data_IF_710882754722
#
_entry.id   IF_710882754722
#
_cell.length_a   1.000
_cell.length_b   1.000
_cell.length_c   1.000
_cell.angle_alpha   90.00
_cell.angle_beta   90.00
_cell.angle_gamma   90.00
#
_symmetry.space_group_name_H-M   'P 1'
#
loop_
_entity.id
_entity.type
_entity.pdbx_description
1 polymer ?
#
# COMPACT_ATOMS: atom_id res chain seq x y z
N UNK A 1 -18.72 -26.38 2.45
CA UNK A 1 -18.26 -25.68 3.63
C UNK A 1 -17.23 -25.83 4.39
N UNK A 2 -16.58 -27.26 4.60
CA UNK A 2 -15.51 -27.35 5.83
C UNK A 2 -13.96 -27.64 4.41
N UNK A 3 -14.06 -27.38 3.85
CA UNK A 3 -12.81 -26.70 2.77
C UNK A 3 -12.40 -25.46 2.51
N UNK A 4 -13.05 -24.59 2.43
CA UNK A 4 -12.90 -22.94 2.77
C UNK A 4 -12.18 -22.54 3.73
N UNK A 5 -13.09 -23.29 4.79
CA UNK A 5 -12.76 -22.81 6.47
C UNK A 5 -10.93 -23.70 6.80
N UNK A 6 -10.87 -24.97 6.03
CA UNK A 6 -9.76 -25.46 6.30
C UNK A 6 -8.62 -24.52 5.44
N UNK A 7 -8.80 -24.50 4.23
CA UNK A 7 -7.92 -23.29 3.43
C UNK A 7 -7.44 -22.21 4.41
N UNK A 8 -8.70 -21.55 4.78
CA UNK A 8 -8.68 -20.23 5.14
C UNK A 8 -7.89 -20.23 6.22
N UNK A 9 -7.89 -21.07 7.70
CA UNK A 9 -7.15 -21.45 8.51
C UNK A 9 -6.18 -21.98 8.32
N UNK A 10 -5.98 -22.73 7.52
CA UNK A 10 -4.23 -23.21 6.71
C UNK A 10 -3.09 -21.75 6.67
N UNK A 11 -4.07 -20.82 5.45
CA UNK A 11 -3.38 -19.60 5.09
C UNK A 11 -3.44 -18.63 6.56
N UNK A 12 -4.15 -18.80 7.39
CA UNK A 12 -4.03 -17.52 8.52
C UNK A 12 -2.62 -18.46 9.63
N UNK A 13 -3.17 -20.14 9.73
CA UNK A 13 -1.49 -20.35 10.47
C UNK A 13 -0.40 -19.81 10.09
N UNK A 14 -0.04 -20.29 8.86
CA UNK A 14 1.17 -19.54 7.67
C UNK A 14 1.39 -18.25 8.52
N UNK A 15 0.55 -17.41 8.20
CA UNK A 15 1.09 -15.56 8.43
C UNK A 15 1.22 -15.73 10.23
N UNK A 16 0.51 -16.33 11.09
CA UNK A 16 0.73 -16.20 12.81
C UNK A 16 2.32 -17.11 12.90
N UNK A 17 2.45 -17.95 12.01
CA UNK A 17 3.95 -18.29 12.46
C UNK A 17 4.86 -17.82 12.11
N UNK A 18 4.90 -17.00 10.82
CA UNK A 18 5.72 -15.81 10.44
C UNK A 18 6.05 -14.49 11.56
N UNK A 19 4.35 -14.55 12.25
CA UNK A 19 4.49 -13.18 12.72
C UNK A 19 4.77 -13.85 14.56
N UNK A 20 5.03 -15.24 14.33
CA UNK A 20 5.82 -15.98 16.04
C UNK A 20 4.51 -16.06 16.67
N UNK A 21 3.19 -16.37 16.88
CA UNK A 21 2.41 -16.52 17.80
C UNK A 21 2.94 -17.59 18.71
N UNK A 22 3.00 -17.19 19.42
CA UNK A 22 3.11 -17.92 20.90
C UNK A 22 2.19 -19.27 21.41
N UNK A 23 0.66 -18.99 20.68
CA UNK A 23 -0.45 -20.35 21.30
C UNK A 23 -0.72 -20.88 20.02
N UNK A 24 0.37 -20.40 18.77
CA UNK A 24 -0.19 -21.27 17.59
C UNK A 24 -1.04 -23.04 17.72
N UNK A 25 -0.41 -24.07 18.89
CA UNK A 25 -0.38 -25.35 18.79
C UNK A 25 -1.71 -25.43 19.43
N UNK A 26 -2.21 -24.48 20.50
CA UNK A 26 -3.48 -24.39 20.96
C UNK A 26 -4.62 -24.05 20.44
N UNK A 27 -4.76 -23.07 19.67
CA UNK A 27 -5.70 -22.58 18.52
C UNK A 27 -6.11 -23.66 18.11
N UNK A 28 -7.95 -23.81 18.01
CA UNK A 28 -8.36 -24.48 16.58
C UNK A 28 -8.95 -23.50 15.88
N UNK A 29 -8.69 -23.04 14.88
CA UNK A 29 -8.92 -21.80 14.21
C UNK A 29 -9.84 -22.80 13.23
N UNK A 30 -10.07 -23.56 13.11
CA UNK A 30 -11.25 -24.70 12.33
C UNK A 30 -12.53 -24.54 12.90
N UNK A 31 -12.90 -24.34 14.40
CA UNK A 31 -13.73 -23.96 15.07
C UNK A 31 -13.93 -22.17 15.42
N UNK A 32 -13.77 -21.57 14.39
CA UNK A 32 -13.84 -20.37 14.60
C UNK A 32 -14.08 -19.50 15.14
N UNK A 33 -14.04 -19.95 16.77
CA UNK A 33 -14.00 -19.23 17.92
C UNK A 33 -14.09 -17.56 17.94
N UNK A 34 -14.80 -16.37 18.44
CA UNK A 34 -14.53 -15.34 17.97
C UNK A 34 -13.39 -14.66 19.41
N UNK A 35 -13.50 -15.45 20.86
CA UNK A 35 -12.35 -14.87 21.53
C UNK A 35 -11.05 -14.97 21.02
N UNK A 36 -11.02 -16.13 20.35
CA UNK A 36 -9.39 -17.05 19.80
C UNK A 36 -9.06 -16.45 18.35
N UNK A 37 -10.34 -15.76 17.88
CA UNK A 37 -10.14 -14.92 16.65
C UNK A 37 -9.57 -13.00 17.04
N UNK A 38 -10.15 -12.73 18.27
CA UNK A 38 -10.02 -11.61 18.74
C UNK A 38 -8.52 -11.34 19.73
N UNK A 39 -7.91 -12.97 20.23
CA UNK A 39 -6.94 -12.79 20.33
C UNK A 39 -5.70 -12.64 19.59
N UNK A 40 -5.97 -13.30 18.46
CA UNK A 40 -5.07 -13.76 17.33
C UNK A 40 -5.35 -11.80 16.65
N UNK A 41 -6.04 -11.77 16.80
CA UNK A 41 -6.51 -10.45 15.78
C UNK A 41 -5.52 -8.86 16.96
N UNK A 42 -5.92 -9.19 18.05
CA UNK A 42 -4.78 -8.53 19.41
C UNK A 42 -3.48 -8.41 19.14
N UNK A 43 -3.30 -9.44 19.18
CA UNK A 43 -1.45 -10.16 18.80
C UNK A 43 -0.80 -9.81 17.45
N UNK A 44 -1.55 -9.86 16.48
CA UNK A 44 -0.70 -9.83 15.41
C UNK A 44 -0.70 -7.82 14.99
N UNK A 45 -1.47 -7.32 15.76
CA UNK A 45 -1.57 -5.51 15.70
C UNK A 45 -0.77 -4.91 16.23
N UNK A 46 -1.09 -5.56 17.54
CA UNK A 46 -0.19 -4.77 18.70
C UNK A 46 1.36 -5.85 18.93
N UNK A 47 1.15 -6.67 19.64
CA UNK A 47 2.11 -7.48 19.61
C UNK A 47 3.56 -7.83 18.95
N UNK A 48 2.53 -7.70 17.47
CA UNK A 48 3.67 -8.54 16.37
C UNK A 48 5.00 -7.65 16.43
N UNK A 49 4.93 -6.37 16.65
CA UNK A 49 6.10 -5.78 16.18
C UNK A 49 5.83 -4.80 16.40
N UNK A 50 6.66 -4.17 17.30
CA UNK A 50 6.89 -2.60 18.43
C UNK A 50 6.78 -1.19 17.72
N UNK A 51 7.14 -1.43 16.47
CA UNK A 51 7.37 -0.27 15.25
C UNK A 51 5.42 -0.09 14.33
N UNK A 52 4.97 -1.01 14.15
CA UNK A 52 3.90 -0.87 13.66
C UNK A 52 2.83 -0.40 15.10
N UNK A 53 2.77 -1.37 16.01
CA UNK A 53 2.20 -0.86 17.59
C UNK A 53 2.28 1.00 17.77
N UNK A 54 3.73 1.80 17.57
CA UNK A 54 4.00 2.57 18.20
C UNK A 54 3.13 3.98 16.55
N UNK A 55 3.47 3.27 15.42
CA UNK A 55 2.54 3.87 14.40
C UNK A 55 1.31 4.08 14.72
N UNK A 56 0.47 3.05 15.40
CA UNK A 56 -0.76 2.41 15.27
C UNK A 56 -0.87 4.30 16.11
N UNK A 57 -0.72 4.20 17.77
CA UNK A 57 -0.38 4.80 18.37
C UNK A 57 -0.43 6.56 18.34
N UNK A 58 0.69 6.59 17.39
CA UNK A 58 0.97 8.24 16.49
C UNK A 58 -0.13 8.79 15.50
N UNK A 59 -0.73 7.48 15.13
CA UNK A 59 -1.93 7.86 14.11
C UNK A 59 -3.65 7.98 14.82
N UNK A 60 -3.34 8.03 16.32
CA UNK A 60 -4.56 8.18 17.55
C UNK A 60 -5.79 6.49 16.88
N UNK A 61 -5.22 5.65 16.91
CA UNK A 61 -5.90 4.86 16.57
C UNK A 61 -5.80 3.94 18.30
N UNK A 62 -6.74 3.89 18.77
CA UNK A 62 -7.13 3.36 20.16
C UNK A 62 -7.70 2.09 20.27
N UNK A 63 -6.72 1.32 20.30
CA UNK A 63 -7.14 -0.30 20.43
C UNK A 63 -7.38 -1.17 21.40
N UNK A 64 -7.50 -0.10 22.76
CA UNK A 64 -8.00 -0.92 23.97
C UNK A 64 -9.07 -0.69 24.53
N UNK A 65 -10.30 -0.93 23.04
CA UNK A 65 -11.50 -1.04 23.60
C UNK A 65 -12.14 -1.62 24.63
N UNK A 66 -12.90 -0.99 25.52
CA UNK A 66 -13.69 -1.58 26.99
C UNK A 66 -14.76 -2.72 26.24
N UNK A 67 -14.80 -2.90 25.15
CA UNK A 67 -15.74 -4.33 24.37
C UNK A 67 -15.25 -4.72 23.31
N UNK A 68 -15.62 -6.08 22.98
CA UNK A 68 -14.96 -6.47 21.44
C UNK A 68 -15.62 -5.42 20.33
N UNK A 69 -16.52 -5.34 20.30
CA UNK A 69 -17.43 -4.52 19.41
C UNK A 69 -16.33 -2.95 18.66
N UNK A 70 -16.27 -2.66 20.30
CA UNK A 70 -15.36 -1.28 20.11
C UNK A 70 -14.17 -1.45 19.62
N UNK A 71 -13.74 -2.97 19.59
CA UNK A 71 -11.93 -3.16 19.13
C UNK A 71 -12.46 -3.62 18.04
N UNK A 72 -13.18 -4.48 17.60
CA UNK A 72 -13.02 -4.59 16.05
C UNK A 72 -13.62 -3.58 14.82
N UNK A 73 -14.43 -2.49 15.63
CA UNK A 73 -15.13 -1.36 14.75
C UNK A 73 -13.32 -0.25 14.85
N UNK A 74 -12.67 -0.56 15.70
CA UNK A 74 -11.32 0.01 15.23
C UNK A 74 -10.37 -0.44 14.88
N UNK A 75 -10.59 -1.86 15.04
CA UNK A 75 -9.44 -2.56 14.17
C UNK A 75 -10.09 -2.83 12.37
N UNK A 76 -11.40 -2.64 11.80
CA UNK A 76 -11.73 -2.53 10.56
C UNK A 76 -11.82 -1.34 10.42
N UNK A 77 -12.05 0.04 11.16
CA UNK A 77 -11.27 1.34 10.82
C UNK A 77 -9.61 1.47 10.05
N UNK A 78 -8.97 1.11 11.00
CA UNK A 78 -7.20 0.98 10.92
C UNK A 78 -7.29 0.05 9.86
N UNK A 79 -7.85 -1.27 9.53
CA UNK A 79 -7.65 -1.90 8.45
C UNK A 79 -8.13 -0.97 6.80
N UNK A 80 -9.08 -0.11 7.02
CA UNK A 80 -9.33 0.45 5.36
C UNK A 80 -8.72 1.62 5.49
N UNK A 81 -7.96 2.12 6.31
CA UNK A 81 -7.47 3.49 6.27
C UNK A 81 -6.16 3.47 6.36
N UNK A 82 -5.31 2.44 7.02
CA UNK A 82 -3.57 2.60 6.64
C UNK A 82 -3.31 1.15 5.88
N UNK A 83 -4.26 -0.16 5.78
CA UNK A 83 -3.96 -0.95 4.81
C UNK A 83 -4.59 -1.31 3.79
N UNK A 84 -5.51 -0.45 3.34
CA UNK A 84 -6.48 -0.35 2.37
C UNK A 84 -7.59 -1.71 2.21
N UNK A 85 -7.27 -2.50 3.39
CA UNK A 85 -7.99 -3.58 3.30
C UNK A 85 -9.75 -3.83 3.62
N UNK A 86 -10.22 -3.59 3.39
CA UNK A 86 -12.20 -3.49 3.03
C UNK A 86 -12.59 -5.51 3.60
N UNK A 87 -12.58 -5.02 4.79
CA UNK A 87 -13.45 -6.55 5.70
C UNK A 87 -14.89 -6.23 4.68
N UNK A 88 -14.87 -7.78 4.61
CA UNK A 88 -16.36 -8.19 3.92
C UNK A 88 -17.44 -8.61 4.67
N UNK A 89 -17.42 -8.10 6.26
CA UNK A 89 -18.56 -8.44 7.45
C UNK A 89 -18.33 -7.02 8.24
N UNK A 90 -19.65 -6.58 8.45
CA UNK A 90 -19.60 -5.56 9.80
C UNK A 90 -19.00 -6.63 11.15
N UNK A 91 -19.02 -5.29 11.71
CA UNK A 91 -18.92 -5.67 13.22
C UNK A 91 -19.29 -6.57 14.07
N UNK A 92 -21.06 -6.50 13.70
CA UNK A 92 -21.81 -7.74 14.49
C UNK A 92 -21.77 -9.08 13.68
N UNK A 93 -21.14 -8.94 12.44
CA UNK A 93 -21.57 -10.04 11.54
C UNK A 93 -19.80 -10.85 12.17
N UNK A 94 -19.19 -10.15 12.20
CA UNK A 94 -17.48 -10.62 12.98
C UNK A 94 -18.09 -11.08 14.01
N UNK A 95 -18.51 -10.72 15.20
CA UNK A 95 -18.99 -11.05 16.34
C UNK A 95 -19.51 -12.30 16.06
N UNK A 96 -20.66 -12.86 15.06
CA UNK A 96 -21.31 -13.75 15.12
C UNK A 96 -20.69 -14.85 14.53
N UNK A 97 -21.33 -16.30 15.24
CA UNK A 97 -20.83 -17.22 15.24
C UNK A 97 -20.73 -18.22 13.48
N UNK A 98 -21.88 -17.59 12.93
CA UNK A 98 -22.38 -17.98 11.48
C UNK A 98 -21.09 -17.53 10.16
N UNK A 99 -20.23 -16.95 10.24
CA UNK A 99 -19.08 -16.41 8.96
C UNK A 99 -17.87 -17.02 9.30
N UNK A 100 -17.64 -17.98 10.12
CA UNK A 100 -16.14 -18.92 10.23
C UNK A 100 -15.22 -18.45 8.99
N UNK A 101 -15.22 -19.39 7.77
CA UNK A 101 -14.92 -18.87 6.73
C UNK A 101 -13.84 -17.33 6.57
N UNK A 102 -15.14 -16.42 6.31
CA UNK A 102 -15.10 -15.18 6.28
C UNK A 102 -14.37 -14.29 7.25
N UNK A 103 -14.54 -14.68 8.61
CA UNK A 103 -14.21 -13.82 9.39
C UNK A 103 -12.48 -14.61 9.35
N UNK A 104 -11.92 -16.03 9.56
CA UNK A 104 -10.96 -16.12 9.31
C UNK A 104 -9.80 -15.43 8.12
N UNK A 105 -10.70 -15.64 7.13
CA UNK A 105 -10.16 -14.30 6.27
C UNK A 105 -9.69 -12.90 6.41
N UNK A 106 -10.02 -12.66 6.77
CA UNK A 106 -9.82 -11.01 7.25
C UNK A 106 -9.22 -10.99 8.40
N UNK A 107 -9.15 -12.16 9.17
CA UNK A 107 -7.48 -11.58 10.36
C UNK A 107 -6.33 -12.40 9.30
N UNK A 108 -6.64 -13.18 8.64
CA UNK A 108 -5.39 -13.57 7.92
C UNK A 108 -4.89 -12.25 6.87
N UNK A 109 -5.91 -11.57 6.48
CA UNK A 109 -5.80 -10.43 5.58
C UNK A 109 -5.17 -9.43 6.46
N UNK A 110 -5.63 -9.14 7.61
CA UNK A 110 -5.06 -8.23 8.57
C UNK A 110 -3.67 -8.56 9.23
N UNK A 111 -3.09 -9.76 9.43
CA UNK A 111 -1.66 -10.45 9.48
C UNK A 111 -0.85 -9.79 8.38
N UNK A 112 -1.13 -10.33 7.08
CA UNK A 112 -0.52 -10.05 5.99
C UNK A 112 -0.53 -8.69 5.76
N UNK A 113 -1.42 -7.72 6.15
CA UNK A 113 -0.99 -6.45 5.45
C UNK A 113 0.03 -5.92 7.02
N UNK A 114 -0.11 -6.76 8.14
CA UNK A 114 0.78 -5.84 9.38
C UNK A 114 2.18 -6.12 8.97
N UNK A 115 2.30 -7.64 8.12
CA UNK A 115 3.62 -8.07 7.85
C UNK A 115 3.78 -7.08 6.75
N UNK A 116 3.32 -6.98 5.76
CA UNK A 116 3.30 -5.84 4.90
C UNK A 116 4.17 -4.29 5.15
N UNK A 117 3.23 -3.87 6.38
CA UNK A 117 3.54 -2.39 6.90
C UNK A 117 5.03 -3.04 7.83
N UNK A 118 4.84 -4.02 8.31
CA UNK A 118 6.28 -4.10 9.11
C UNK A 118 7.72 -4.14 8.44
N UNK A 119 7.51 -4.90 6.98
CA UNK A 119 8.85 -5.14 5.94
C UNK A 119 9.16 -3.37 5.35
N UNK A 120 7.31 -2.45 4.89
CA UNK A 120 8.07 -1.11 4.54
C UNK A 120 8.68 -0.47 5.73
N UNK A 121 8.27 -0.68 6.68
CA UNK A 121 8.55 0.17 8.24
C UNK A 121 10.02 0.03 8.55
N UNK A 122 10.51 -1.08 8.56
CA UNK A 122 12.14 -1.32 8.52
C UNK A 122 12.88 -0.74 7.09
N UNK A 123 12.12 -0.66 6.35
CA UNK A 123 12.94 -0.76 4.49
C UNK A 123 12.98 1.09 4.66
N UNK A 124 11.95 1.65 5.32
CA UNK A 124 12.59 2.93 5.82
C UNK A 124 13.62 3.39 6.25
N UNK A 125 13.21 2.69 7.78
CA UNK A 125 14.89 2.75 8.81
C UNK A 125 15.89 2.61 8.22
N UNK A 126 16.09 1.80 7.82
CA UNK A 126 17.45 1.22 6.63
C UNK A 126 17.47 2.45 5.81
N UNK A 127 16.61 3.08 4.97
CA UNK A 127 16.96 4.37 4.06
C UNK A 127 17.56 5.48 4.52
N UNK A 128 17.08 5.45 6.25
CA UNK A 128 17.04 6.83 6.87
C UNK A 128 18.64 6.28 7.56
N UNK A 129 18.84 5.08 7.73
CA UNK A 129 19.71 4.62 8.32
C UNK A 129 21.00 4.73 7.00
N UNK A 130 20.51 4.64 5.96
CA UNK A 130 21.58 4.42 4.82
C UNK A 130 22.05 5.61 4.59
N UNK A 131 22.31 6.97 5.88
CA UNK A 131 23.21 8.09 5.40
C UNK A 131 24.56 7.55 4.33
N UNK A 132 24.52 8.23 3.57
CA UNK A 132 25.80 8.13 2.54
C UNK A 132 27.20 8.09 3.96
N UNK A 133 27.78 6.96 4.33
CA UNK A 133 29.11 6.66 4.54
C UNK A 133 29.88 7.64 3.60
N UNK A 134 30.40 8.54 3.60
CA UNK A 134 31.50 8.53 3.08
C UNK A 134 32.47 7.54 2.64
N UNK A 135 33.31 7.17 1.87
CA UNK A 135 34.10 6.38 1.29
C UNK A 135 34.90 6.94 2.93
N UNK A 136 35.77 6.11 4.07
CA UNK A 136 36.38 6.33 5.07
C UNK A 136 37.96 5.71 4.56
N UNK A 137 38.47 6.96 4.32
CA UNK A 137 39.64 6.94 3.88
C UNK A 137 40.79 5.84 4.59
N UNK A 138 40.76 4.92 4.62
CA UNK A 138 41.18 3.90 4.93
C UNK A 138 42.98 4.49 5.40
N UNK A 139 42.73 5.26 6.56
CA UNK A 139 43.58 5.83 7.62
C UNK A 139 43.88 4.86 8.77
N UNK A 140 44.67 3.92 7.96
CA UNK A 140 45.68 2.86 9.19
C UNK A 140 46.03 1.85 8.71
N UNK A 141 47.25 1.48 8.03
CA UNK A 141 47.48 0.39 8.01
C UNK A 141 47.88 -0.25 6.20
N UNK A 142 48.62 1.37 5.61
CA UNK A 142 49.35 1.14 4.53
C UNK A 142 50.79 -0.09 4.60
N UNK A 143 49.99 -1.16 4.16
CA UNK A 143 51.20 -2.12 3.71
C UNK A 143 51.00 -1.45 2.34
N UNK A 144 51.89 -1.10 1.66
CA UNK A 144 52.59 -0.47 0.18
C UNK A 144 52.31 -1.82 -0.57
N UNK A 145 51.42 -2.01 -0.97
CA UNK A 145 50.71 -2.36 -2.25
C UNK A 145 51.25 -1.56 -3.13
N UNK A 146 52.22 -1.47 -3.75
CA UNK A 146 52.12 -0.78 -4.76
C UNK A 146 51.13 -1.04 -5.56
N UNK A 147 50.22 -0.18 -6.47
CA UNK A 147 49.94 -0.29 -7.60
C UNK A 147 50.52 -0.50 -8.60
N UNK A 148 51.35 -2.04 -8.68
CA UNK A 148 51.55 -2.21 -10.26
C UNK A 148 50.43 -2.10 -11.10
N UNK A 149 50.55 -0.72 -11.89
CA UNK A 149 49.95 -0.51 -12.65
C UNK A 149 50.36 -1.29 -14.03
N UNK A 150 50.29 -2.63 -14.01
CA UNK A 150 51.07 -3.79 -14.93
C UNK A 150 50.04 -2.43 -16.21
N UNK A 151 50.34 -1.50 -16.98
CA UNK A 151 49.63 -0.78 -18.05
C UNK A 151 49.66 -2.11 -19.44
N UNK A 152 48.45 -2.91 -19.24
CA UNK A 152 48.16 -3.84 -20.45
C UNK A 152 47.39 -2.23 -21.53
N UNK A 153 47.88 -2.15 -22.02
CA UNK A 153 47.55 -1.43 -23.19
C UNK A 153 46.34 -2.11 -23.67
N UNK A 154 45.43 -1.48 -23.54
CA UNK A 154 44.22 -1.71 -23.91
C UNK A 154 44.01 -1.33 -25.61
N UNK A 155 44.45 -2.56 -26.78
CA UNK A 155 44.43 -2.35 -27.88
C UNK A 155 43.77 -1.14 -28.31
N UNK A 156 44.35 -0.29 -28.93
CA UNK A 156 43.63 1.43 -29.22
C UNK A 156 42.32 1.10 -29.44
N UNK A 157 41.74 -0.51 -30.56
CA UNK A 157 40.68 -0.73 -31.24
C UNK A 157 39.27 -0.22 -29.91
N UNK A 158 39.53 -0.61 -28.60
CA UNK A 158 38.18 -0.35 -27.80
C UNK A 158 38.12 1.15 -27.29
N UNK A 159 38.91 2.03 -27.59
CA UNK A 159 38.18 3.30 -27.10
C UNK A 159 37.74 4.31 -27.53
N UNK A 160 37.92 3.60 -29.37
CA UNK A 160 36.58 4.22 -30.22
C UNK A 160 35.43 3.95 -30.03
N UNK A 161 35.06 2.84 -29.36
CA UNK A 161 33.67 2.21 -29.27
C UNK A 161 32.94 3.39 -28.23
N UNK A 162 33.10 3.38 -27.56
CA UNK A 162 32.23 4.42 -26.45
C UNK A 162 32.02 5.73 -27.39
N UNK A 163 33.28 6.43 -27.81
CA UNK A 163 32.88 7.30 -28.66
C UNK A 163 32.05 7.40 -29.77
N UNK A 164 32.00 6.15 -30.30
CA UNK A 164 31.14 6.02 -31.47
C UNK A 164 30.00 5.98 -31.32
N UNK A 165 29.77 5.28 -30.03
CA UNK A 165 27.79 5.00 -29.21
C UNK A 165 27.23 6.46 -28.88
N UNK A 166 28.81 7.94 -28.08
CA UNK A 166 27.79 8.64 -28.12
C UNK A 166 28.00 10.29 -29.25
N UNK A 167 28.55 9.33 -30.20
CA UNK A 167 28.81 10.25 -31.65
C UNK A 167 26.96 9.74 -32.35
N UNK A 168 26.82 8.69 -32.46
CA UNK A 168 25.53 8.80 -32.85
C UNK A 168 24.09 8.69 -32.32
N UNK A 169 24.42 8.89 -30.54
CA UNK A 169 23.39 9.37 -29.73
C UNK A 169 22.82 10.42 -30.34
N UNK A 170 24.55 11.46 -30.50
CA UNK A 170 24.17 13.16 -30.68
C UNK A 170 23.40 13.12 -32.31
N UNK A 171 23.67 12.50 -33.08
CA UNK A 171 23.43 12.52 -34.21
C UNK A 171 21.50 11.83 -34.30
N UNK A 172 21.53 11.09 -34.21
CA UNK A 172 19.71 10.83 -34.15
C UNK A 172 19.04 12.31 -32.97
N UNK A 173 19.60 12.72 -32.23
CA UNK A 173 19.24 14.11 -31.66
C UNK A 173 18.92 14.76 -32.29
N UNK A 174 20.14 15.54 -33.32
CA UNK A 174 20.07 16.48 -34.65
C UNK A 174 19.34 16.38 -36.01
N UNK A 175 18.44 14.94 -35.92
CA UNK A 175 17.68 14.40 -37.20
C UNK A 175 16.35 14.75 -36.36
N UNK A 176 16.07 14.47 -35.13
CA UNK A 176 14.83 14.81 -34.57
C UNK A 176 13.87 16.26 -34.67
N UNK A 177 15.34 17.47 -34.60
CA UNK A 177 14.91 19.18 -34.33
C UNK A 177 14.48 19.76 -36.38
N UNK A 178 15.47 18.40 -37.27
CA UNK A 178 15.02 19.09 -38.68
C UNK A 178 13.98 18.79 -39.13
N UNK A 179 12.89 17.22 -38.68
CA UNK A 179 11.81 16.62 -38.97
C UNK A 179 10.74 17.80 -38.61
N UNK A 180 11.21 17.92 -37.08
CA UNK A 180 9.87 18.92 -36.12
C UNK A 180 9.82 20.36 -37.22
N UNK A 181 10.65 20.78 -37.78
CA UNK A 181 10.79 22.28 -38.05
C UNK A 181 10.37 22.07 -39.57
N UNK A 182 10.46 21.01 -40.27
CA UNK A 182 9.96 21.00 -41.84
C UNK A 182 8.56 20.35 -41.98
N UNK A 183 7.84 20.05 -40.96
CA UNK A 183 6.52 20.08 -40.81
C UNK A 183 5.53 21.69 -40.60
N UNK A 184 6.37 22.58 -40.17
CA UNK A 184 5.90 23.97 -39.94
C UNK A 184 5.61 24.63 -40.94
N UNK A 185 5.73 24.06 -42.20
CA UNK A 185 6.30 25.06 -43.56
C UNK A 185 5.55 24.25 -44.46
N UNK A 186 4.76 23.14 -44.22
CA UNK A 186 3.50 22.53 -44.91
C UNK A 186 2.57 21.98 -44.74
N UNK A 187 1.65 22.71 -43.99
CA UNK A 187 0.45 23.03 -43.79
C UNK A 187 -0.45 24.12 -44.13
N UNK A 188 -0.12 25.37 -44.98
CA UNK A 188 -0.69 26.11 -45.95
C UNK A 188 -1.57 25.77 -46.77
N UNK A 189 -2.66 24.69 -47.16
CA UNK A 189 -3.85 24.25 -47.99
C UNK A 189 -4.55 23.59 -47.69
N UNK A 190 -5.18 23.62 -47.03
CA UNK A 190 -7.07 23.38 -46.53
C UNK A 190 -7.96 23.99 -45.93
N UNK A 191 -8.78 24.97 -46.81
CA UNK A 191 -9.60 25.40 -46.39
C UNK A 191 -10.87 24.51 -46.50
N UNK A 192 -12.33 24.60 -45.97
CA UNK A 192 -12.89 24.27 -44.70
C UNK A 192 -14.23 23.03 -45.01
N UNK A 193 -13.86 22.46 -43.74
CA UNK A 193 -15.35 21.46 -43.74
C UNK A 193 -16.01 21.65 -42.25
N UNK A 194 -16.78 22.29 -42.33
CA UNK A 194 -18.03 22.14 -41.25
C UNK A 194 -18.04 21.07 -40.64
N UNK A 195 -17.74 21.10 -39.02
CA UNK A 195 -18.90 20.36 -38.18
C UNK A 195 -19.60 20.96 -37.60
N UNK A 196 -21.00 20.75 -37.66
CA UNK A 196 -22.16 21.87 -36.63
C UNK A 196 -21.50 21.70 -35.67
N UNK A 197 -21.43 22.88 -34.72
CA UNK A 197 -21.88 23.28 -33.57
C UNK A 197 -23.42 22.50 -33.18
N UNK A 198 -23.57 22.47 -32.29
CA UNK A 198 -24.70 22.43 -31.11
C UNK A 198 -23.85 21.90 -29.95
N UNK A 199 -23.31 23.03 -28.91
CA UNK A 199 -24.28 23.34 -28.11
C UNK A 199 -25.53 22.06 -26.82
N UNK A 200 -24.23 21.87 -25.66
CA UNK A 200 -25.79 22.23 -24.47
C UNK A 200 -24.82 21.51 -23.46
N UNK A 201 -25.10 22.45 -21.87
CA UNK A 201 -24.70 21.99 -20.87
C UNK A 201 -23.76 20.99 -20.00
N UNK A 202 -22.69 21.54 -19.36
CA UNK A 202 -22.50 20.87 -18.42
C UNK A 202 -23.70 20.14 -17.26
N UNK A 203 -23.79 18.88 -16.46
CA UNK A 203 -24.43 18.48 -15.91
C UNK A 203 -23.90 18.99 -14.78
N UNK A 204 -24.02 19.72 -13.34
CA UNK A 204 -23.95 19.26 -12.18
C UNK A 204 -24.58 18.04 -11.43
N UNK A 205 -23.76 17.87 -10.36
CA UNK A 205 -24.27 16.81 -9.62
C UNK A 205 -25.72 16.99 -8.90
N UNK A 206 -26.53 16.26 -8.61
CA UNK A 206 -27.99 16.37 -8.08
C UNK A 206 -27.85 16.77 -6.65
N UNK A 207 -28.34 17.99 -5.70
CA UNK A 207 -28.23 18.22 -4.77
C UNK A 207 -29.26 17.30 -4.23
N UNK A 208 -28.87 17.44 -2.68
CA UNK A 208 -30.31 16.59 -2.00
C UNK A 208 -31.58 17.20 -1.76
N UNK A 209 -32.29 16.56 -2.06
CA UNK A 209 -33.60 17.57 -1.77
C UNK A 209 -34.21 17.40 -0.13
N UNK A 210 -34.12 18.60 0.15
CA UNK A 210 -34.76 18.86 1.28
C UNK A 210 -35.95 18.86 1.47
N UNK A 211 -36.75 17.93 1.50
CA UNK A 211 -38.41 17.89 1.91
C UNK A 211 -39.00 18.86 2.75
N UNK A 212 -38.98 20.49 3.08
CA UNK A 212 -39.40 21.19 3.78
C UNK A 212 -40.91 20.72 3.89
N UNK A 213 -41.71 19.81 5.28
CA UNK A 213 -42.75 19.46 5.49
C UNK A 213 -43.19 20.70 6.87
N UNK A 214 -44.27 21.52 6.11
CA UNK A 214 -44.82 22.54 6.96
C UNK A 214 -45.18 22.02 8.43
N UNK A 215 -44.78 23.16 8.91
CA UNK A 215 -45.62 23.49 10.77
C UNK A 215 -47.07 23.36 10.36
N UNK A 216 -47.69 22.42 11.27
CA UNK A 216 -49.01 22.03 11.65
C UNK A 216 -49.17 21.65 13.22
N UNK A 217 -49.25 22.80 13.70
CA UNK A 217 -49.62 22.94 14.93
C UNK A 217 -50.89 21.87 15.62
N UNK A 218 -50.76 21.71 16.36
CA UNK A 218 -51.98 21.05 17.87
C UNK A 218 -51.25 20.72 19.07
N UNK A 219 -51.04 21.51 19.76
CA UNK A 219 -51.18 21.08 21.32
C UNK A 219 -52.14 20.67 21.79
N UNK A 220 -52.68 20.19 23.35
CA UNK A 220 -53.31 18.84 23.38
C UNK A 220 -54.99 19.55 24.00
N UNK A 221 -55.61 18.80 24.44
CA UNK A 221 -56.46 18.56 25.72
C UNK A 221 -55.86 17.13 26.92
N UNK A 222 -55.43 17.40 27.69
CA UNK A 222 -55.75 17.89 29.03
C UNK A 222 -57.24 17.47 29.08
N UNK A 223 -58.11 16.43 29.59
CA UNK A 223 -58.48 15.82 30.37
C UNK A 223 -59.39 14.63 30.15
#
# INVERSE_FOLDING_TARGET
MGEEVRNAAERLRKLLRAAQYPQLSALRLEDGDVADLLRVLHFVLLDSSRAVAQFLVDRGYDLYGKTDARFVESAFRLLRDEFRCFPSLSVPQFLSKQFVARRLAIVADAAAAVAQKRQELQRLKRREEAVWSPPQAAARGRRELQPTVENHVLPSAVANHAASILQHLKQQQSEGEQTARRRVRRASSETPVQVNGAAERVVPPPTPTFAVQQDGGSAPPVR
#
